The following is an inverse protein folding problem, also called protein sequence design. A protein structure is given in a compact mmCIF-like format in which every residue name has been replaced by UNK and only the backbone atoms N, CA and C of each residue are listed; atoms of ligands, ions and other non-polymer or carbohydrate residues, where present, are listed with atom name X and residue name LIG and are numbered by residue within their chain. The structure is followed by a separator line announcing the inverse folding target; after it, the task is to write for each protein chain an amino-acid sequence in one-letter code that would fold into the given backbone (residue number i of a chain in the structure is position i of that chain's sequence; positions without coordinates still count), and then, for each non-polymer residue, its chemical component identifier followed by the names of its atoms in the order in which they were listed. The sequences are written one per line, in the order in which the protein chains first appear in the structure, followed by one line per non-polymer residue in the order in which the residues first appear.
data_IF_578720144946
#
_entry.id   IF_578720144946
#
_cell.length_a   1.000
_cell.length_b   1.000
_cell.length_c   1.000
_cell.angle_alpha   90.00
_cell.angle_beta   90.00
_cell.angle_gamma   90.00
#
_symmetry.space_group_name_H-M   'P 1'
#
loop_
_entity.id
_entity.type
_entity.pdbx_description
1 polymer ?
#
# COMPACT_ATOMS: atom_id res chain seq x y z
N UNK A 1 6.49 37.91 12.26
CA UNK A 1 5.25 36.96 11.83
C UNK A 1 6.00 36.16 11.15
N UNK A 2 6.31 34.64 11.53
CA UNK A 2 6.77 33.54 10.17
C UNK A 2 5.53 32.81 9.59
N UNK A 3 5.15 33.56 8.47
CA UNK A 3 4.53 32.15 7.78
C UNK A 3 4.48 31.08 7.75
N UNK A 4 3.86 30.25 8.44
CA UNK A 4 3.83 28.46 8.32
C UNK A 4 3.95 28.33 6.96
N UNK A 5 5.20 27.82 6.49
CA UNK A 5 4.84 27.40 4.96
C UNK A 5 3.86 25.93 5.20
N UNK A 6 2.92 25.64 4.15
CA UNK A 6 2.43 24.38 4.32
C UNK A 6 3.51 23.38 4.23
N UNK A 7 3.40 22.06 5.13
CA UNK A 7 3.82 21.12 5.37
C UNK A 7 4.01 20.47 4.48
N UNK A 8 4.70 19.62 3.75
CA UNK A 8 4.68 18.79 3.05
C UNK A 8 4.04 17.52 3.15
N UNK A 9 3.05 16.74 2.80
CA UNK A 9 2.36 15.66 2.72
C UNK A 9 2.48 14.78 1.60
N UNK A 10 3.52 13.89 1.99
CA UNK A 10 3.97 12.62 0.76
C UNK A 10 2.66 11.45 1.12
N UNK A 11 1.77 10.84 0.35
CA UNK A 11 1.31 9.73 0.26
C UNK A 11 1.67 8.78 -0.78
N UNK A 12 1.91 7.55 -0.23
CA UNK A 12 2.67 6.11 -1.45
C UNK A 12 1.43 5.45 -1.08
N UNK A 13 1.00 5.18 -2.55
CA UNK A 13 -0.05 4.00 -2.58
C UNK A 13 0.51 2.98 -3.83
N UNK A 14 1.33 1.88 -2.97
CA UNK A 14 2.00 0.76 -3.69
C UNK A 14 1.12 -0.30 -4.27
N UNK A 15 1.76 -0.84 -5.39
CA UNK A 15 1.00 -2.07 -6.00
C UNK A 15 1.31 -2.86 -4.72
N UNK A 16 0.32 -3.75 -4.15
CA UNK A 16 0.05 -4.79 -3.09
C UNK A 16 0.83 -5.88 -3.63
N UNK A 17 1.82 -6.40 -3.71
CA UNK A 17 2.72 -7.32 -3.49
C UNK A 17 3.88 -6.74 -2.81
N UNK A 18 4.95 -7.96 -1.75
CA UNK A 18 5.50 -7.63 -1.36
C UNK A 18 6.68 -7.44 -1.42
N UNK A 19 7.09 -7.14 -3.26
CA UNK A 19 8.47 -6.69 -3.54
C UNK A 19 8.07 -5.13 -3.76
N UNK A 20 6.74 -4.91 -3.77
CA UNK A 20 6.33 -3.35 -4.13
C UNK A 20 6.79 -2.55 -2.55
N UNK A 21 5.65 -3.45 -1.66
CA UNK A 21 5.21 -3.14 -0.51
C UNK A 21 6.47 -2.95 0.47
N UNK A 22 7.53 -3.71 0.60
CA UNK A 22 8.44 -3.46 1.74
C UNK A 22 9.70 -2.40 0.89
N UNK A 23 9.81 -2.16 -0.40
CA UNK A 23 10.73 -1.06 -0.56
C UNK A 23 9.68 0.44 -0.34
N UNK A 24 8.56 0.56 -0.75
CA UNK A 24 7.78 1.54 -0.29
C UNK A 24 7.30 2.11 1.31
N UNK A 25 7.60 1.17 2.19
CA UNK A 25 7.85 1.70 3.68
C UNK A 25 9.48 2.05 3.65
N UNK A 26 10.03 1.55 3.04
CA UNK A 26 11.69 2.27 3.57
C UNK A 26 11.47 3.48 2.65
N UNK A 27 11.16 3.90 1.56
CA UNK A 27 10.77 5.13 0.88
C UNK A 27 10.42 5.95 1.76
N UNK A 28 9.20 5.46 2.65
CA UNK A 28 8.40 6.48 3.59
C UNK A 28 9.02 6.86 4.62
N UNK A 29 10.11 5.78 5.10
CA UNK A 29 10.82 6.40 6.24
C UNK A 29 11.68 7.28 6.16
N UNK A 30 12.53 6.98 4.78
CA UNK A 30 13.60 8.18 4.00
C UNK A 30 12.66 9.74 4.01
N UNK A 31 11.31 9.77 3.80
CA UNK A 31 10.66 10.92 3.81
C UNK A 31 10.43 11.10 5.38
N UNK A 32 10.06 10.37 5.90
CA UNK A 32 9.53 10.48 7.51
C UNK A 32 10.53 11.09 8.22
N UNK A 33 11.88 10.52 7.68
CA UNK A 33 13.55 11.20 8.56
C UNK A 33 13.70 12.38 7.86
N UNK A 34 13.04 13.26 7.37
CA UNK A 34 13.23 14.56 6.60
C UNK A 34 12.56 15.34 6.84
N UNK A 35 11.54 14.64 8.42
CA UNK A 35 10.13 16.04 9.03
C UNK A 35 8.74 15.75 8.10
N UNK A 36 9.28 14.81 6.69
CA UNK A 36 8.16 14.88 6.05
C UNK A 36 6.74 14.23 6.69
N UNK A 37 5.44 15.17 6.57
CA UNK A 37 4.46 13.99 7.01
C UNK A 37 4.10 12.79 6.00
N UNK A 38 3.91 11.32 6.27
CA UNK A 38 3.98 10.42 5.37
C UNK A 38 2.67 9.57 5.61
N UNK A 39 2.60 8.96 4.86
CA UNK A 39 1.06 8.49 4.44
C UNK A 39 1.23 7.07 3.78
N UNK A 40 1.19 6.01 4.12
CA UNK A 40 0.58 4.93 3.24
C UNK A 40 -0.60 4.32 3.06
N UNK A 41 -1.36 4.52 1.78
CA UNK A 41 -2.47 3.86 1.48
C UNK A 41 -2.37 2.22 1.26
N UNK A 42 -3.56 1.60 1.46
CA UNK A 42 -3.31 0.05 1.43
C UNK A 42 -4.66 -0.42 1.66
N UNK A 43 -5.08 -1.71 1.71
CA UNK A 43 -6.12 -2.49 1.99
C UNK A 43 -5.94 -3.51 3.42
N UNK A 44 -7.87 -3.49 3.55
CA UNK A 44 -7.79 -4.20 5.05
C UNK A 44 -6.89 -5.77 4.80
N UNK A 45 -6.74 -6.31 4.07
CA UNK A 45 -5.84 -7.36 3.97
C UNK A 45 -4.03 -7.40 4.08
N UNK A 46 -3.79 -6.22 2.96
CA UNK A 46 -2.28 -5.85 3.60
C UNK A 46 -1.55 -4.82 4.80
N UNK A 47 -2.82 -4.89 5.61
CA UNK A 47 -3.01 -3.45 6.68
C UNK A 47 -2.00 -4.23 8.04
N UNK A 48 -1.95 -5.66 8.40
CA UNK A 48 -1.10 -6.13 9.44
C UNK A 48 0.34 -6.40 8.79
N UNK A 49 0.53 -6.71 7.30
CA UNK A 49 2.09 -6.50 6.50
C UNK A 49 2.94 -5.23 6.79
N UNK A 50 1.98 -4.00 6.37
CA UNK A 50 2.32 -2.47 7.15
C UNK A 50 2.73 -2.06 8.70
N UNK A 51 1.32 -2.97 9.33
CA UNK A 51 1.58 -2.70 10.69
C UNK A 51 2.96 -3.52 11.09
N UNK A 52 3.08 -4.56 10.74
CA UNK A 52 4.19 -5.61 11.59
C UNK A 52 5.90 -4.81 11.03
N UNK A 53 5.71 -4.15 9.78
CA UNK A 53 7.45 -4.13 9.44
C UNK A 53 7.35 -1.96 10.10
N UNK A 54 6.66 -1.58 10.13
CA UNK A 54 6.17 -0.58 10.53
C UNK A 54 6.99 0.27 12.30
N UNK A 55 6.37 -1.10 13.16
CA UNK A 55 6.46 -1.23 14.73
C UNK A 55 7.55 -1.02 15.02
N UNK A 56 8.66 -1.69 14.32
CA UNK A 56 10.13 -1.75 14.56
C UNK A 56 11.15 -0.56 15.37
N UNK A 57 10.48 0.62 14.47
CA UNK A 57 11.31 1.71 14.69
C UNK A 57 11.34 3.12 15.10
N UNK A 58 9.72 3.04 15.83
CA UNK A 58 9.25 4.25 16.87
C UNK A 58 8.96 5.13 15.94
N UNK A 59 8.30 5.37 14.81
CA UNK A 59 8.54 6.30 13.87
C UNK A 59 7.16 6.01 13.47
N UNK A 60 6.16 7.26 13.63
CA UNK A 60 4.79 6.63 12.90
C UNK A 60 4.31 7.42 11.73
N UNK A 61 4.46 6.18 11.18
CA UNK A 61 4.37 6.58 9.38
C UNK A 61 2.45 6.41 9.18
N UNK A 62 1.71 7.85 8.82
CA UNK A 62 -0.12 7.72 9.10
C UNK A 62 -0.17 5.85 7.60
N UNK A 63 -1.41 5.58 8.56
CA UNK A 63 -1.88 3.97 7.23
C UNK A 63 -3.36 4.53 7.00
N UNK A 64 -3.55 4.84 5.93
CA UNK A 64 -4.94 5.09 4.90
C UNK A 64 -5.52 3.35 4.16
N UNK A 65 -6.42 2.99 5.45
CA UNK A 65 -6.79 1.80 4.66
C UNK A 65 -8.25 2.26 3.44
N UNK A 66 -8.01 1.57 2.20
CA UNK A 66 -8.99 1.76 1.58
C UNK A 66 -9.65 0.44 1.00
N UNK A 67 -10.77 0.29 0.19
CA UNK A 67 -11.57 -0.74 0.06
C UNK A 67 -10.91 -1.43 -1.23
N UNK A 68 -10.44 -2.55 -1.43
CA UNK A 68 -9.93 -2.94 -2.92
C UNK A 68 -10.68 -3.80 -3.75
N UNK A 69 -11.23 -3.06 -5.04
CA UNK A 69 -12.64 -2.99 -6.01
C UNK A 69 -12.47 -4.67 -6.30
N UNK A 70 -12.47 -5.55 -5.69
CA UNK A 70 -12.43 -7.47 -6.18
C UNK A 70 -13.16 -7.50 -7.15
N UNK A 71 -14.39 -7.34 -6.52
CA UNK A 71 -16.17 -7.54 -7.18
C UNK A 71 -16.19 -7.17 -8.42
N UNK A 72 -15.78 -5.89 -8.49
CA UNK A 72 -15.95 -4.94 -9.94
C UNK A 72 -15.55 -5.65 -11.29
N UNK A 73 -14.27 -6.18 -10.65
CA UNK A 73 -13.26 -6.63 -12.18
C UNK A 73 -13.72 -8.63 -12.18
N UNK A 74 -14.39 -8.61 -11.51
CA UNK A 74 -14.92 -10.50 -11.33
C UNK A 74 -13.52 -10.97 -10.17
N UNK A 75 -12.77 -10.37 -9.78
CA UNK A 75 -11.86 -11.04 -8.51
C UNK A 75 -12.32 -11.49 -7.61
N UNK A 76 -12.39 -12.51 -6.26
CA UNK A 76 -12.77 -13.31 -5.38
C UNK A 76 -12.70 -12.14 -4.41
N UNK A 77 -13.54 -11.91 -3.76
CA UNK A 77 -13.48 -11.17 -2.20
C UNK A 77 -12.28 -11.46 -1.52
N UNK A 78 -11.24 -10.89 -0.82
CA UNK A 78 -9.99 -10.75 -0.03
C UNK A 78 -8.77 -11.12 -0.91
N UNK A 79 -9.02 -11.26 -2.60
CA UNK A 79 -8.05 -10.93 -3.13
C UNK A 79 -6.86 -9.89 -3.54
N UNK A 80 -6.98 -9.01 -2.14
CA UNK A 80 -5.67 -8.02 -2.35
C UNK A 80 -4.29 -8.23 -2.41
N UNK A 81 -3.99 -9.12 -1.72
CA UNK A 81 -2.16 -8.98 -2.15
C UNK A 81 -2.05 -10.13 -3.43
N UNK A 82 -0.73 -9.72 -4.03
CA UNK A 82 -0.50 -10.52 -5.35
C UNK A 82 0.61 -11.50 -5.00
N UNK A 83 0.85 -11.58 -3.64
CA UNK A 83 1.23 -12.67 -3.10
C UNK A 83 0.64 -13.86 -2.91
N UNK A 84 -0.71 -13.67 -2.66
CA UNK A 84 -1.39 -14.66 -1.82
C UNK A 84 -2.64 -14.81 -3.36
N UNK A 85 -1.85 -14.80 -5.04
CA UNK A 85 -2.72 -15.68 -6.32
C UNK A 85 -1.98 -17.07 -5.90
N UNK A 86 -2.81 -17.94 -6.07
CA UNK A 86 -2.18 -19.29 -6.80
C UNK A 86 -1.65 -19.83 -7.84
N UNK A 87 -0.84 -20.12 -8.02
CA UNK A 87 0.76 -20.30 -9.59
C UNK A 87 0.04 -20.98 -10.19
N UNK A 88 -1.41 -21.29 -10.45
CA UNK A 88 -1.96 -22.36 -11.16
C UNK A 88 -2.10 -21.57 -12.77
N UNK A 89 -3.16 -22.57 -13.73
CA UNK A 89 -3.18 -22.25 -14.92
C UNK A 89 -3.84 -20.70 -14.90
N UNK A 90 -4.84 -20.30 -13.54
CA UNK A 90 -5.60 -19.13 -13.78
C UNK A 90 -4.66 -17.75 -13.18
N UNK A 91 -3.20 -17.72 -12.95
CA UNK A 91 -2.73 -16.84 -12.52
C UNK A 91 -2.86 -15.50 -13.41
N UNK A 92 -2.27 -15.58 -14.45
CA UNK A 92 -2.35 -14.87 -15.69
C UNK A 92 -3.46 -13.89 -15.32
N UNK A 93 -4.39 -14.98 -15.59
CA UNK A 93 -5.86 -13.80 -15.84
C UNK A 93 -5.95 -13.05 -14.29
N UNK A 94 -5.84 -13.97 -13.48
CA UNK A 94 -5.99 -12.97 -12.05
C UNK A 94 -4.91 -12.03 -11.51
N UNK A 95 -3.84 -11.96 -12.40
CA UNK A 95 -2.38 -11.09 -11.99
C UNK A 95 -3.31 -9.93 -13.11
N UNK A 96 -3.63 -9.67 -14.03
CA UNK A 96 -4.47 -9.02 -14.77
C UNK A 96 -5.34 -8.49 -14.40
N UNK A 97 -6.46 -9.24 -14.06
CA UNK A 97 -7.76 -8.32 -13.09
C UNK A 97 -6.77 -7.44 -11.56
N UNK A 98 -6.04 -7.96 -11.54
CA UNK A 98 -5.50 -7.71 -10.21
C UNK A 98 -4.80 -6.33 -10.50
N UNK A 99 -4.34 -5.76 -11.36
CA UNK A 99 -3.72 -4.84 -12.48
C UNK A 99 -4.78 -3.82 -12.50
N UNK A 100 -5.50 -4.47 -12.99
CA UNK A 100 -6.88 -3.36 -12.96
C UNK A 100 -6.89 -3.07 -12.52
N UNK A 101 -7.60 -3.78 -11.17
CA UNK A 101 -7.90 -2.69 -9.52
C UNK A 101 -7.05 -2.11 -9.54
N UNK A 102 -5.80 -2.12 -9.35
CA UNK A 102 -4.59 -1.11 -9.04
C UNK A 102 -4.71 0.06 -9.66
N UNK A 103 -5.34 0.32 -10.95
CA UNK A 103 -5.34 1.43 -11.86
C UNK A 103 -7.04 2.01 -11.06
N UNK A 104 -8.04 1.69 -10.70
CA UNK A 104 -9.27 2.47 -9.95
C UNK A 104 -8.95 2.61 -8.65
N UNK A 105 -7.64 2.63 -8.35
CA UNK A 105 -7.48 3.25 -6.64
C UNK A 105 -6.93 4.82 -6.56
#
# INVERSE_FOLDING_TARGET
MSTELPQLHVMFLPCLGLGHIIPTIDMAKLFLAQGVKTTIITTLVNFLVFSKTSKGLGIQIGIKVIKFPCVEVGLPEGCENLNAIPKDEAYMEITIKFLKVVSML
#
